data_IF_875620175505
#
_entry.id   IF_875620175505
#
_cell.length_a   1.000
_cell.length_b   1.000
_cell.length_c   1.000
_cell.angle_alpha   90.00
_cell.angle_beta   90.00
_cell.angle_gamma   90.00
#
_symmetry.space_group_name_H-M   'P 1'
#
loop_
_entity.id
_entity.type
_entity.pdbx_description
1 polymer ?
#
# COMPACT_ATOMS: atom_id res chain seq x y z
N UNK A 1 -22.76 19.47 -14.03
CA UNK A 1 -21.95 19.53 -14.86
C UNK A 1 -19.83 18.83 -14.10
N UNK A 2 -20.38 17.72 -14.38
CA UNK A 2 -19.18 16.49 -14.53
C UNK A 2 -17.77 16.76 -15.41
N UNK A 3 -17.09 17.82 -14.99
CA UNK A 3 -15.89 17.42 -15.35
C UNK A 3 -14.96 16.01 -15.38
N UNK A 4 -14.30 15.59 -16.56
CA UNK A 4 -13.81 14.28 -16.48
C UNK A 4 -12.67 14.63 -15.74
N UNK A 5 -12.56 13.17 -14.75
CA UNK A 5 -11.50 13.48 -14.02
C UNK A 5 -10.46 13.05 -14.97
N UNK A 6 -9.49 13.39 -14.77
CA UNK A 6 -7.59 12.83 -15.12
C UNK A 6 -7.27 12.09 -14.96
N UNK A 7 -7.27 10.82 -15.67
CA UNK A 7 -6.67 9.76 -15.36
C UNK A 7 -5.18 10.35 -14.78
N UNK A 8 -4.77 9.62 -13.55
CA UNK A 8 -3.60 9.79 -13.20
C UNK A 8 -2.73 9.08 -13.76
N UNK A 9 -1.43 9.77 -13.89
CA UNK A 9 0.01 8.84 -14.38
C UNK A 9 0.49 8.10 -13.75
N UNK A 10 0.03 7.61 -12.43
CA UNK A 10 0.76 6.94 -11.40
C UNK A 10 -0.76 6.53 -10.61
N UNK A 11 -0.80 4.95 -10.40
CA UNK A 11 -1.43 4.73 -9.35
C UNK A 11 -2.87 4.37 -9.57
N UNK A 12 -3.46 4.24 -10.52
CA UNK A 12 -4.68 3.84 -10.98
C UNK A 12 -4.92 2.29 -10.48
N UNK A 13 -4.11 1.68 -10.67
CA UNK A 13 -4.09 0.27 -10.60
C UNK A 13 -3.93 -0.42 -9.00
N UNK A 14 -3.98 0.75 -7.98
CA UNK A 14 -3.92 0.51 -6.85
C UNK A 14 -5.03 0.54 -5.92
N UNK A 15 -5.31 -1.12 -5.67
CA UNK A 15 -6.63 -1.24 -4.35
C UNK A 15 -6.88 -0.51 -3.22
N UNK A 16 -7.96 0.23 -3.10
CA UNK A 16 -8.10 1.23 -2.07
C UNK A 16 -8.85 0.32 -0.97
N UNK A 17 -7.10 0.51 -0.17
CA UNK A 17 -7.47 -0.22 0.86
C UNK A 17 -6.65 1.00 2.72
N UNK A 18 -7.49 1.26 2.74
CA UNK A 18 -7.42 2.81 3.83
C UNK A 18 -6.24 1.92 5.55
N UNK A 19 -5.83 0.87 5.16
CA UNK A 19 -4.88 0.45 6.23
C UNK A 19 -3.28 1.39 5.63
N UNK A 20 -3.20 1.35 4.20
CA UNK A 20 -2.50 1.87 3.24
C UNK A 20 -2.56 3.50 3.32
N UNK A 21 -3.20 3.83 3.66
CA UNK A 21 -3.70 5.58 3.44
C UNK A 21 -3.11 5.86 4.06
N UNK A 22 -2.21 7.78 3.98
CA UNK A 22 -1.47 8.53 5.17
C UNK A 22 -2.49 8.92 5.87
N UNK A 23 -3.85 9.03 5.56
CA UNK A 23 -4.43 9.23 6.67
C UNK A 23 -4.83 8.49 7.93
N UNK A 24 -4.40 7.27 7.36
CA UNK A 24 -4.57 6.25 8.17
C UNK A 24 -3.56 6.37 9.87
N UNK A 25 -4.10 6.03 10.70
CA UNK A 25 -3.36 5.53 11.75
C UNK A 25 -3.64 4.54 12.79
N UNK A 26 -2.65 3.92 13.75
CA UNK A 26 -2.75 3.04 14.65
C UNK A 26 -3.38 3.51 15.66
N UNK A 27 -4.68 2.56 16.20
CA UNK A 27 -5.21 2.80 17.40
C UNK A 27 -5.48 1.07 18.21
N UNK A 28 -4.84 0.77 19.08
CA UNK A 28 -5.20 -0.36 19.88
C UNK A 28 -5.17 -1.73 18.67
N UNK A 29 -4.21 -1.70 17.91
CA UNK A 29 -4.28 -2.48 17.07
C UNK A 29 -5.21 -2.25 15.55
N UNK A 30 -6.21 -1.57 15.80
CA UNK A 30 -6.58 -1.18 14.36
C UNK A 30 -6.36 0.01 13.59
N UNK A 31 -6.45 -0.09 12.38
CA UNK A 31 -6.11 1.10 11.65
C UNK A 31 -7.62 1.86 11.86
N UNK A 32 -7.19 3.04 12.14
CA UNK A 32 -8.62 4.15 12.24
C UNK A 32 -8.02 5.64 11.08
N UNK A 33 -9.16 6.19 11.15
CA UNK A 33 -8.75 7.05 10.27
C UNK A 33 -9.25 8.31 10.25
N UNK A 34 -7.70 9.13 10.35
CA UNK A 34 -7.43 10.52 11.10
C UNK A 34 -8.48 11.41 10.28
N UNK A 35 -9.59 11.26 9.78
CA UNK A 35 -10.21 12.09 8.72
C UNK A 35 -11.75 11.61 9.43
N UNK A 36 -11.81 10.66 10.04
CA UNK A 36 -12.97 10.37 10.57
C UNK A 36 -14.47 9.93 9.53
N UNK A 37 -13.67 9.38 8.97
CA UNK A 37 -14.27 8.73 7.65
C UNK A 37 -14.76 7.02 8.33
N UNK A 38 -16.09 6.84 7.46
CA UNK A 38 -16.48 6.04 7.84
C UNK A 38 -15.36 4.63 6.64
N UNK A 39 -15.44 3.12 6.61
CA UNK A 39 -15.22 2.78 5.72
C UNK A 39 -15.91 1.90 4.70
N UNK A 40 -15.76 1.84 3.31
CA UNK A 40 -16.60 0.96 3.01
C UNK A 40 -16.41 -0.05 3.75
N UNK A 41 -17.40 -1.53 3.28
CA UNK A 41 -16.83 -3.09 3.40
C UNK A 41 -15.80 -3.42 2.98
N UNK A 42 -15.41 -2.73 1.73
CA UNK A 42 -14.05 -3.24 1.20
C UNK A 42 -12.91 -3.06 1.79
N UNK A 43 -12.96 -2.31 2.68
CA UNK A 43 -12.14 -1.44 4.01
C UNK A 43 -11.66 0.03 2.68
N UNK A 44 -11.99 0.17 1.86
CA UNK A 44 -11.64 1.97 1.12
C UNK A 44 -12.53 2.91 1.56
N UNK A 45 -12.01 3.92 1.74
CA UNK A 45 -13.21 4.80 1.54
C UNK A 45 -12.44 6.15 0.35
N UNK A 46 -13.77 7.08 0.33
CA UNK A 46 -13.31 8.02 -1.21
C UNK A 46 -12.38 9.04 -0.74
N UNK A 47 -11.82 9.26 0.07
CA UNK A 47 -10.72 9.93 0.41
C UNK A 47 -9.21 9.39 0.59
N UNK A 48 -8.87 8.03 0.02
CA UNK A 48 -7.97 7.20 -0.08
C UNK A 48 -6.79 8.19 -0.49
N UNK A 49 -5.76 8.11 -0.30
CA UNK A 49 -4.14 8.52 -0.54
C UNK A 49 -3.46 7.61 0.19
N UNK A 50 -2.63 6.64 -1.20
CA UNK A 50 -1.79 5.97 -1.04
C UNK A 50 -0.44 6.22 -0.60
N UNK A 51 -0.23 6.02 0.74
CA UNK A 51 0.91 5.99 1.11
C UNK A 51 1.95 4.87 1.20
N UNK A 52 3.43 4.62 0.16
CA UNK A 52 3.71 2.87 -0.36
C UNK A 52 4.49 2.91 1.44
N UNK A 53 4.82 3.34 1.92
CA UNK A 53 6.02 3.45 3.16
C UNK A 53 4.86 2.74 4.61
N UNK A 54 3.76 2.45 4.30
CA UNK A 54 2.89 1.84 4.75
C UNK A 54 2.03 0.45 4.31
N UNK A 55 3.05 -0.26 3.60
CA UNK A 55 3.19 -1.17 2.85
C UNK A 55 4.26 -2.31 3.58
N UNK A 56 3.77 -3.06 3.88
CA UNK A 56 4.63 -4.11 4.61
C UNK A 56 5.54 -4.72 3.12
N UNK A 57 6.70 -4.85 2.88
CA UNK A 57 7.02 -5.45 2.17
C UNK A 57 6.88 -6.73 2.04
N UNK A 58 7.21 -7.37 0.96
CA UNK A 58 6.91 -8.89 0.85
C UNK A 58 9.01 -9.52 1.00
N UNK A 59 8.78 -10.66 2.19
CA UNK A 59 9.71 -10.96 2.26
C UNK A 59 10.94 -11.36 0.80
N UNK A 60 12.34 -11.09 0.90
CA UNK A 60 12.88 -11.55 -0.11
C UNK A 60 12.88 -13.21 -0.37
N UNK A 61 12.96 -13.56 -1.38
CA UNK A 61 13.07 -14.76 -1.46
C UNK A 61 14.75 -15.51 -0.79
N UNK A 62 14.46 -17.03 -0.44
CA UNK A 62 15.47 -17.40 -0.21
C UNK A 62 16.44 -17.25 -0.85
N UNK A 63 17.78 -17.14 -0.65
CA UNK A 63 18.82 -17.05 -1.32
C UNK A 63 19.40 -18.11 -1.50
N UNK A 64 19.43 -18.29 -2.78
CA UNK A 64 20.09 -20.32 -3.21
C UNK A 64 21.28 -20.47 -2.71
N UNK A 65 21.82 -21.61 -2.24
CA UNK A 65 23.47 -21.62 -1.59
C UNK A 65 24.16 -21.50 -2.86
N UNK A 66 25.50 -20.94 -2.31
CA UNK A 66 26.38 -20.68 -3.36
C UNK A 66 27.70 -21.17 -3.18
N UNK A 67 28.65 -22.21 -3.17
CA UNK A 67 29.97 -22.75 -3.19
C UNK A 67 31.02 -21.70 -3.39
N UNK A 68 32.55 -21.42 -3.03
CA UNK A 68 33.12 -20.52 -3.06
C UNK A 68 34.05 -21.01 -4.55
N UNK A 69 33.97 -22.18 -5.11
CA UNK A 69 34.33 -23.01 -5.89
C UNK A 69 33.36 -22.58 -7.21
N UNK A 70 32.60 -21.59 -7.44
CA UNK A 70 31.60 -21.34 -8.24
C UNK A 70 31.77 -20.36 -8.72
N UNK A 71 32.60 -19.24 -7.62
CA UNK A 71 33.30 -17.93 -8.52
C UNK A 71 35.06 -18.04 -8.80
N UNK A 72 35.70 -19.38 -8.85
CA UNK A 72 37.08 -19.10 -9.51
C UNK A 72 36.93 -19.15 -10.85
N UNK A 73 38.35 -18.18 -11.50
CA UNK A 73 38.63 -18.04 -12.66
C UNK A 73 38.96 -19.07 -13.04
#
# INVERSE_FOLDING_TARGET
>A
MFGKKKAKLFGNHIETDCRHCENSSDFDGASVCRLGRYLDPDGGCSRFVYDPLKRTPVSMPALKPHSAEEFKL
#
